data_IF_194412450418
#
_entry.id   IF_194412450418
#
_cell.length_a   1.000
_cell.length_b   1.000
_cell.length_c   1.000
_cell.angle_alpha   90.00
_cell.angle_beta   90.00
_cell.angle_gamma   90.00
#
_symmetry.space_group_name_H-M   'P 1'
#
loop_
_entity.id
_entity.type
_entity.pdbx_description
1 polymer ?
#
# COMPACT_ATOMS: atom_id res chain seq x y z
N UNK A 1 2.18 19.87 13.68
CA UNK A 1 2.53 18.61 13.46
C UNK A 1 1.46 18.29 12.44
N UNK A 2 1.94 18.13 11.62
CA UNK A 2 1.15 17.84 9.99
C UNK A 2 0.71 16.62 9.71
N UNK A 3 1.53 15.42 9.87
CA UNK A 3 1.67 14.36 9.87
C UNK A 3 1.72 13.17 10.32
N UNK A 4 1.02 11.91 11.01
CA UNK A 4 1.74 10.78 11.60
C UNK A 4 1.74 9.74 11.02
N UNK A 5 3.08 9.09 10.91
CA UNK A 5 2.90 7.92 10.05
C UNK A 5 2.99 6.90 11.28
N UNK A 6 2.31 5.87 11.31
CA UNK A 6 1.69 4.83 12.08
C UNK A 6 2.59 3.65 11.31
N UNK A 7 3.20 2.74 12.37
CA UNK A 7 3.83 1.81 11.66
C UNK A 7 3.56 0.58 12.97
N UNK A 8 3.32 -0.26 12.80
CA UNK A 8 2.04 -1.43 13.54
C UNK A 8 3.52 -2.34 13.90
N UNK A 9 4.66 -3.04 14.59
CA UNK A 9 5.39 -3.98 14.99
C UNK A 9 5.14 -4.99 15.94
N UNK A 10 5.05 -6.33 15.44
CA UNK A 10 5.21 -7.66 15.96
C UNK A 10 6.03 -8.83 15.48
N UNK A 11 7.16 -8.85 15.77
CA UNK A 11 7.99 -9.82 15.49
C UNK A 11 8.56 -9.95 13.90
N UNK A 12 8.68 -8.81 13.81
CA UNK A 12 8.80 -8.43 12.29
C UNK A 12 10.61 -8.57 12.33
N UNK A 13 11.14 -9.07 11.37
CA UNK A 13 12.57 -9.09 10.82
C UNK A 13 13.19 -7.76 11.18
N UNK A 14 13.83 -7.79 12.31
CA UNK A 14 15.12 -6.44 12.54
C UNK A 14 15.19 -5.66 11.17
N UNK A 15 15.87 -6.21 10.28
CA UNK A 15 16.15 -5.85 9.05
C UNK A 15 15.39 -5.36 8.15
N UNK A 16 13.96 -5.46 8.44
CA UNK A 16 13.02 -5.18 7.25
C UNK A 16 12.38 -3.92 8.31
N UNK A 17 12.25 -3.92 9.51
CA UNK A 17 12.25 -2.72 10.20
C UNK A 17 12.77 -1.56 9.93
N UNK A 18 14.26 -1.48 10.31
CA UNK A 18 15.13 -1.24 9.65
C UNK A 18 15.25 -0.53 8.85
N UNK A 19 14.45 -0.86 7.56
CA UNK A 19 14.65 -0.50 6.08
C UNK A 19 13.58 0.22 6.35
N UNK A 20 12.21 0.04 6.83
CA UNK A 20 11.15 0.61 6.98
C UNK A 20 10.83 1.75 7.34
N UNK A 21 11.75 2.12 8.26
CA UNK A 21 12.03 3.70 9.80
C UNK A 21 13.08 4.31 8.41
N UNK A 22 14.47 3.52 7.61
CA UNK A 22 14.87 4.27 7.09
C UNK A 22 14.82 4.78 5.91
N UNK A 23 13.43 4.40 5.67
CA UNK A 23 12.88 4.50 4.16
C UNK A 23 11.50 5.69 4.29
N UNK A 24 10.97 6.03 5.75
CA UNK A 24 10.69 7.28 6.41
C UNK A 24 11.26 8.56 6.45
N UNK A 25 12.72 8.07 7.56
CA UNK A 25 13.37 9.17 7.70
C UNK A 25 13.99 9.84 6.23
N UNK A 26 14.57 8.67 5.42
CA UNK A 26 14.62 9.45 4.03
C UNK A 26 13.94 10.34 3.19
N UNK A 27 12.64 10.71 3.74
CA UNK A 27 11.74 11.29 2.56
C UNK A 27 11.75 12.71 2.65
N UNK A 28 11.07 13.75 1.61
CA UNK A 28 11.13 14.34 1.51
C UNK A 28 10.10 15.26 1.97
N UNK A 29 9.92 15.31 3.66
CA UNK A 29 8.94 15.45 4.41
C UNK A 29 10.24 15.84 5.53
N UNK A 30 9.64 17.13 5.91
CA UNK A 30 10.78 17.96 6.51
C UNK A 30 10.40 17.53 8.61
N UNK A 31 11.67 17.49 9.12
CA UNK A 31 11.14 16.48 10.71
C UNK A 31 10.30 17.07 11.33
N UNK A 32 10.31 18.38 11.04
CA UNK A 32 9.30 19.24 12.13
C UNK A 32 7.90 18.87 11.35
N UNK A 33 7.81 18.17 10.49
CA UNK A 33 6.11 18.40 9.97
C UNK A 33 5.59 16.88 10.53
N UNK A 34 6.44 16.02 10.57
CA UNK A 34 5.84 14.68 10.90
C UNK A 34 6.29 13.51 11.67
N UNK A 35 5.83 12.86 12.57
CA UNK A 35 6.44 11.75 13.82
C UNK A 35 6.87 10.45 12.94
N UNK A 36 7.12 9.78 13.61
CA UNK A 36 7.09 8.16 13.12
C UNK A 36 6.54 7.86 14.41
N UNK A 37 5.39 7.21 14.44
CA UNK A 37 4.54 6.69 15.96
C UNK A 37 4.72 4.60 15.38
N UNK A 38 5.68 4.35 15.98
CA UNK A 38 5.60 2.78 16.56
C UNK A 38 4.52 2.39 17.41
N UNK A 39 3.76 1.26 16.82
CA UNK A 39 2.85 0.46 18.06
C UNK A 39 3.09 -0.84 18.06
N UNK A 40 4.33 -1.35 19.07
CA UNK A 40 4.49 -1.96 19.29
C UNK A 40 3.65 -3.46 20.11
N UNK A 41 2.88 -4.36 19.58
CA UNK A 41 1.97 -5.01 19.64
C UNK A 41 2.46 -6.34 20.66
N UNK A 42 3.40 -6.06 21.41
CA UNK A 42 3.87 -7.19 22.40
C UNK A 42 4.94 -8.09 21.55
N UNK A 43 5.83 -7.83 20.69
CA UNK A 43 6.82 -7.79 20.03
C UNK A 43 7.79 -8.69 21.31
N UNK A 44 7.95 -9.88 21.11
CA UNK A 44 9.26 -10.86 21.58
C UNK A 44 10.67 -10.26 21.65
N UNK A 45 11.19 -9.56 20.43
CA UNK A 45 12.31 -9.13 20.04
C UNK A 45 12.58 -7.64 20.20
N UNK A 46 13.55 -7.04 20.89
CA UNK A 46 14.11 -5.72 21.38
C UNK A 46 14.18 -5.02 20.02
N UNK A 47 13.41 -4.31 20.05
CA UNK A 47 13.84 -3.03 18.51
C UNK A 47 14.42 -1.50 19.21
N UNK A 48 14.63 -1.44 20.58
CA UNK A 48 14.80 -0.46 20.83
C UNK A 48 16.06 0.61 20.38
N UNK A 49 17.26 -0.28 20.02
CA UNK A 49 17.86 0.72 18.95
C UNK A 49 17.64 0.72 17.39
N UNK A 50 16.83 -0.13 17.02
CA UNK A 50 16.32 1.11 16.03
C UNK A 50 15.42 1.72 16.26
N UNK A 51 14.51 1.73 17.05
CA UNK A 51 13.55 2.89 17.24
C UNK A 51 13.95 4.34 17.40
N UNK A 52 15.50 4.06 18.48
CA UNK A 52 15.74 5.18 19.15
C UNK A 52 17.08 5.76 17.88
N UNK A 53 17.45 5.25 17.03
CA UNK A 53 18.36 5.78 16.24
C UNK A 53 17.24 6.02 14.73
N UNK A 54 16.11 6.10 14.36
CA UNK A 54 15.50 6.88 13.82
C UNK A 54 14.23 7.67 14.60
N UNK A 55 14.98 7.33 15.77
CA UNK A 55 13.64 8.69 16.58
C UNK A 55 12.24 8.52 16.58
N UNK A 56 11.64 7.40 16.67
CA UNK A 56 10.50 7.21 16.74
C UNK A 56 9.90 7.22 18.28
N UNK A 57 9.15 7.54 18.04
CA UNK A 57 7.80 6.81 19.23
C UNK A 57 7.04 6.11 19.38
N UNK A 58 7.56 5.42 20.33
CA UNK A 58 6.85 4.29 20.61
C UNK A 58 6.01 3.74 21.75
N UNK A 59 4.76 2.65 21.44
CA UNK A 59 3.87 2.67 22.51
C UNK A 59 3.82 1.20 22.33
N UNK A 60 4.21 0.57 23.72
CA UNK A 60 3.91 -0.86 23.94
C UNK A 60 3.06 -1.57 24.40
N UNK A 61 2.35 -2.53 24.13
CA UNK A 61 1.11 -3.36 24.38
C UNK A 61 1.32 -4.60 24.48
N UNK A 62 0.55 -5.45 25.24
CA UNK A 62 0.23 -6.69 25.00
C UNK A 62 -0.04 -7.14 23.46
N UNK A 63 0.44 -8.37 22.90
CA UNK A 63 -0.13 -8.41 21.61
C UNK A 63 -1.68 -9.13 21.93
N UNK A 64 -2.56 -7.71 21.28
CA UNK A 64 -3.99 -8.09 20.87
C UNK A 64 -4.35 -7.85 19.92
N UNK A 65 -3.34 -7.90 18.75
CA UNK A 65 -3.66 -8.21 17.45
C UNK A 65 -3.47 -6.51 16.55
N UNK A 66 -3.71 -7.29 15.36
CA UNK A 66 -3.21 -5.52 14.13
C UNK A 66 -4.40 -4.74 14.19
N UNK A 67 -5.56 -4.68 14.23
CA UNK A 67 -6.45 -3.88 14.48
C UNK A 67 -6.64 -3.30 15.47
N UNK A 68 -6.68 -3.86 16.48
CA UNK A 68 -6.44 -3.04 18.00
C UNK A 68 -5.29 -2.15 18.10
N UNK A 69 -3.75 -2.50 17.22
CA UNK A 69 -2.38 -1.83 17.21
C UNK A 69 -2.91 -0.50 16.55
N UNK A 70 -3.46 -0.85 14.90
CA UNK A 70 -4.13 0.40 14.25
C UNK A 70 -5.15 1.53 14.98
N UNK A 71 -5.71 0.97 15.25
CA UNK A 71 -6.89 1.63 16.19
C UNK A 71 -5.98 2.46 17.63
N UNK A 72 -5.04 1.84 18.03
CA UNK A 72 -4.40 3.00 19.23
C UNK A 72 -3.58 3.35 18.39
N UNK A 73 -3.37 3.55 17.28
CA UNK A 73 -2.24 4.20 16.53
C UNK A 73 -2.88 5.69 16.08
N UNK A 74 -4.02 5.37 15.70
CA UNK A 74 -4.86 6.34 15.48
C UNK A 74 -5.46 7.51 16.30
N UNK A 75 -5.55 6.68 17.77
CA UNK A 75 -6.31 7.14 19.05
C UNK A 75 -4.51 8.23 19.32
N UNK A 76 -3.79 7.83 19.07
CA UNK A 76 -2.48 8.57 19.67
C UNK A 76 -1.87 9.59 18.49
N UNK A 77 -2.04 9.41 17.73
CA UNK A 77 -1.79 10.09 16.40
C UNK A 77 -1.88 11.77 16.66
N UNK A 78 -0.92 12.06 16.47
CA UNK A 78 -0.97 13.85 16.61
C UNK A 78 -0.59 14.72 15.46
N UNK A 79 -0.47 13.96 14.13
CA UNK A 79 -0.90 15.17 13.06
C UNK A 79 -2.17 15.44 12.89
N UNK A 80 -2.17 16.37 12.13
CA UNK A 80 -3.48 16.85 11.03
C UNK A 80 -4.16 15.84 9.82
N UNK A 81 -3.47 14.48 9.61
CA UNK A 81 -2.98 13.45 8.28
C UNK A 81 -2.54 12.55 9.15
N UNK A 82 -3.06 11.21 8.96
CA UNK A 82 -2.92 10.13 9.49
C UNK A 82 -2.50 9.13 7.89
N UNK A 83 -1.42 8.19 8.10
CA UNK A 83 -0.78 7.33 6.92
C UNK A 83 0.03 6.23 8.14
N UNK A 84 -0.30 5.11 7.01
CA UNK A 84 0.21 3.99 7.55
C UNK A 84 1.82 2.87 6.60
N UNK A 85 2.19 2.82 7.54
CA UNK A 85 3.30 1.71 6.92
C UNK A 85 3.73 0.29 7.28
N UNK A 86 3.27 -0.53 6.56
CA UNK A 86 3.25 -1.72 7.50
C UNK A 86 5.09 -2.15 7.90
N UNK A 87 5.13 -2.56 9.00
CA UNK A 87 6.55 -2.48 9.49
C UNK A 87 7.96 -3.52 8.96
N UNK A 88 7.35 -4.36 8.03
CA UNK A 88 8.37 -5.04 6.71
C UNK A 88 8.16 -4.41 5.26
N UNK A 89 7.33 -3.25 5.18
CA UNK A 89 7.02 -2.67 3.73
C UNK A 89 8.52 -1.35 3.67
N UNK A 90 8.49 -0.97 2.50
CA UNK A 90 9.20 0.82 2.35
C UNK A 90 8.49 1.96 1.46
N UNK A 91 8.88 2.34 1.38
CA UNK A 91 8.08 3.94 0.81
C UNK A 91 9.21 4.89 -0.20
N UNK A 92 8.53 5.06 -1.51
CA UNK A 92 9.90 6.18 -2.10
C UNK A 92 10.00 7.24 -1.44
N UNK A 93 10.82 7.81 -1.47
CA UNK A 93 11.28 9.77 -0.79
C UNK A 93 10.19 10.42 -1.11
N UNK A 94 9.79 9.99 -2.36
CA UNK A 94 8.83 11.46 -2.59
C UNK A 94 7.08 10.63 -2.43
N UNK A 95 7.27 10.18 -1.43
CA UNK A 95 5.82 9.10 -1.28
C UNK A 95 4.48 10.39 -0.51
N UNK A 96 5.15 10.35 0.71
CA UNK A 96 4.14 11.14 1.58
C UNK A 96 4.04 12.59 1.42
N UNK A 97 4.88 13.19 1.43
CA UNK A 97 5.16 14.97 0.68
C UNK A 97 4.36 15.54 0.14
N UNK A 98 4.30 14.97 -1.10
CA UNK A 98 3.38 15.35 -2.18
C UNK A 98 2.19 14.71 -2.23
N UNK A 99 1.83 13.69 -1.30
CA UNK A 99 0.18 13.86 -0.78
C UNK A 99 0.09 14.39 0.15
N UNK A 100 0.54 15.15 1.14
CA UNK A 100 0.51 15.65 2.66
C UNK A 100 -0.20 16.85 1.34
N UNK A 101 0.37 17.39 0.47
CA UNK A 101 0.67 19.03 -0.04
C UNK A 101 -0.92 18.97 -0.94
N UNK A 102 -1.19 18.06 -1.56
CA UNK A 102 -1.94 17.63 -2.27
C UNK A 102 -3.35 17.67 -1.33
N UNK A 103 -3.06 17.14 -0.26
CA UNK A 103 -4.81 16.91 0.28
C UNK A 103 -4.65 18.05 1.12
N UNK A 104 -3.84 18.81 1.58
CA UNK A 104 -3.65 20.38 1.99
C UNK A 104 -4.29 21.57 1.22
N UNK A 105 -3.36 21.47 0.21
CA UNK A 105 -4.67 22.38 -1.62
C UNK A 105 -5.37 22.03 -1.74
N UNK A 106 -6.53 21.07 -1.23
CA UNK A 106 -7.50 20.20 -2.07
C UNK A 106 -8.39 20.30 -0.73
N UNK A 107 -8.15 20.45 0.17
CA UNK A 107 -9.11 19.73 1.51
C UNK A 107 -9.24 18.43 1.66
N UNK A 108 -8.57 17.46 0.96
CA UNK A 108 -9.05 16.05 0.79
C UNK A 108 -9.07 15.42 2.33
N UNK A 109 -10.03 14.82 2.65
CA UNK A 109 -10.38 13.59 3.68
C UNK A 109 -9.64 12.44 3.57
N UNK A 110 -9.27 11.86 2.04
CA UNK A 110 -8.36 10.81 1.96
C UNK A 110 -7.49 11.08 0.60
N UNK A 111 -6.47 10.94 0.89
CA UNK A 111 -5.85 10.91 -0.99
C UNK A 111 -5.02 9.66 -0.97
N UNK A 112 -4.97 9.37 -2.19
CA UNK A 112 -4.27 7.69 -2.40
C UNK A 112 -3.13 8.16 -3.56
N UNK A 113 -2.29 6.93 -3.47
CA UNK A 113 -0.84 6.82 -3.94
C UNK A 113 -0.64 5.57 -4.70
N UNK A 114 0.24 5.63 -5.64
CA UNK A 114 0.54 4.12 -5.98
C UNK A 114 1.46 3.47 -5.51
N UNK A 115 1.76 1.98 -5.24
CA UNK A 115 2.26 0.82 -5.48
C UNK A 115 3.18 -0.02 -6.04
N UNK A 116 3.65 -0.27 -5.44
CA UNK A 116 4.46 -1.53 -6.45
C UNK A 116 5.18 -2.66 -4.97
N UNK A 117 5.53 -4.08 -6.02
CA UNK A 117 5.88 -4.70 -5.24
C UNK A 117 7.41 -5.22 -5.27
N UNK A 118 7.77 -5.36 -3.96
CA UNK A 118 9.15 -5.59 -3.88
C UNK A 118 9.46 -7.25 -3.42
N UNK A 119 10.64 -7.60 -4.35
CA UNK A 119 10.48 -8.89 -4.27
C UNK A 119 12.11 -9.26 -3.71
N UNK A 120 12.48 -9.85 -2.60
CA UNK A 120 14.09 -10.04 -2.31
C UNK A 120 14.86 -10.71 -3.69
N UNK A 121 14.20 -11.55 -4.00
CA UNK A 121 15.04 -13.08 -5.07
C UNK A 121 15.03 -12.33 -6.34
N UNK A 122 14.82 -10.87 -6.91
CA UNK A 122 15.35 -9.95 -8.03
C UNK A 122 15.72 -8.86 -7.88
N UNK A 123 15.57 -8.44 -6.62
CA UNK A 123 16.09 -7.07 -7.04
C UNK A 123 14.85 -6.01 -7.67
N UNK A 124 13.85 -6.32 -8.08
CA UNK A 124 13.11 -5.82 -8.89
C UNK A 124 11.96 -5.34 -8.63
N UNK A 125 10.93 -4.42 -8.53
CA UNK A 125 10.05 -4.04 -8.15
C UNK A 125 8.77 -4.43 -9.17
N UNK A 126 7.90 -4.92 -9.03
CA UNK A 126 6.87 -5.41 -9.99
C UNK A 126 5.76 -4.52 -9.95
N UNK A 127 5.46 -3.93 -10.79
CA UNK A 127 4.47 -2.51 -10.40
C UNK A 127 2.76 -3.26 -10.33
N UNK A 128 2.38 -3.51 -9.01
CA UNK A 128 0.91 -4.14 -8.91
C UNK A 128 0.24 -3.77 -10.41
N UNK A 129 -0.75 -4.31 -10.64
CA UNK A 129 -1.51 -3.70 -11.80
C UNK A 129 -2.14 -2.62 -10.85
N UNK A 130 -2.07 -1.45 -10.55
CA UNK A 130 -2.43 -0.56 -10.20
C UNK A 130 -3.48 -0.12 -11.19
N UNK A 131 -4.74 -0.29 -10.97
CA UNK A 131 -6.01 -0.02 -12.17
C UNK A 131 -6.19 1.63 -11.65
N UNK A 132 -5.41 2.14 -10.81
CA UNK A 132 -6.07 3.73 -10.75
C UNK A 132 -5.16 4.18 -11.73
N UNK A 133 -5.51 3.52 -13.24
CA UNK A 133 -4.45 4.15 -14.28
C UNK A 133 -4.79 5.55 -14.50
N UNK A 134 -6.45 6.40 -13.78
CA UNK A 134 -6.80 7.48 -14.11
C UNK A 134 -6.92 8.68 -13.29
N UNK A 135 -6.61 9.48 -12.97
CA UNK A 135 -7.03 10.67 -12.22
C UNK A 135 -8.13 10.63 -11.93
N UNK A 136 -8.66 10.79 -10.75
CA UNK A 136 -10.13 11.05 -9.89
C UNK A 136 -10.28 11.86 -8.97
N UNK A 137 -11.67 12.47 -8.62
CA UNK A 137 -11.82 13.46 -7.07
C UNK A 137 -13.66 12.81 -7.46
N UNK A 138 -13.55 12.15 -6.03
CA UNK A 138 -15.05 11.93 -5.86
C UNK A 138 -15.43 13.38 -4.70
N UNK A 139 -16.70 13.19 -4.68
CA UNK A 139 -17.39 14.62 -3.86
C UNK A 139 -18.35 13.90 -3.15
N UNK A 140 -18.91 14.08 -1.55
CA UNK A 140 -20.39 13.93 -1.16
C UNK A 140 -20.57 12.79 -1.42
N UNK A 141 -21.86 12.30 -1.33
CA UNK A 141 -22.53 11.03 -1.86
C UNK A 141 -22.45 10.18 -2.90
N UNK A 142 -20.75 9.96 -3.83
CA UNK A 142 -20.21 9.82 -4.20
C UNK A 142 -19.24 8.74 -3.79
N UNK A 143 -18.44 8.93 -2.36
CA UNK A 143 -17.23 8.53 -2.21
C UNK A 143 -17.45 7.18 -2.29
N UNK A 144 -18.56 6.85 -0.87
CA UNK A 144 -18.48 5.52 -0.82
C UNK A 144 -19.31 4.19 -1.60
N UNK A 145 -20.13 4.84 -2.92
CA UNK A 145 -20.01 4.25 -4.27
C UNK A 145 -18.56 3.86 -4.97
N UNK A 146 -17.67 5.06 -4.73
CA UNK A 146 -16.64 4.65 -5.27
C UNK A 146 -16.07 3.62 -4.74
N UNK A 147 -16.11 3.74 -3.70
CA UNK A 147 -15.11 2.78 -2.98
C UNK A 147 -16.03 0.92 -2.84
N UNK A 148 -16.81 1.35 -3.10
CA UNK A 148 -17.98 0.04 -3.05
C UNK A 148 -17.36 -0.61 -4.66
N UNK A 149 -18.28 0.00 -5.16
CA UNK A 149 -17.74 -0.03 -6.37
C UNK A 149 -16.61 -1.05 -7.29
N UNK A 150 -16.02 -0.77 -6.70
CA UNK A 150 -14.36 -1.17 -6.86
C UNK A 150 -14.13 -2.85 -7.06
N UNK A 151 -15.30 -3.40 -6.58
CA UNK A 151 -15.49 -4.94 -5.65
C UNK A 151 -14.51 -5.89 -5.94
N UNK A 152 -13.14 -5.36 -5.31
CA UNK A 152 -12.06 -5.31 -5.28
C UNK A 152 -11.09 -6.03 -6.36
N UNK A 153 -11.07 -5.23 -7.38
CA UNK A 153 -10.20 -5.32 -8.76
C UNK A 153 -9.46 -4.18 -8.27
N UNK A 154 -9.44 -3.05 -7.02
CA UNK A 154 -8.31 -2.25 -7.46
C UNK A 154 -8.22 -2.51 -5.46
N UNK A 155 -6.97 -3.48 -5.16
CA UNK A 155 -6.30 -3.92 -4.11
C UNK A 155 -6.22 -2.47 -3.31
N UNK A 156 -5.70 -1.15 -3.63
CA UNK A 156 -5.10 0.10 -3.54
C UNK A 156 -6.38 0.54 -2.70
N UNK A 157 -7.99 0.46 -3.07
CA UNK A 157 -9.04 0.82 -2.48
C UNK A 157 -9.21 0.22 -0.78
N UNK A 158 -8.99 -1.55 -0.55
CA UNK A 158 -8.76 -1.80 0.66
C UNK A 158 -8.30 -1.71 1.79
N UNK A 159 -6.85 -1.70 0.80
CA UNK A 159 -5.64 -1.51 2.32
C UNK A 159 -5.53 0.40 2.92
N UNK A 160 -4.53 -0.07 3.96
CA UNK A 160 -4.55 1.40 4.72
C UNK A 160 -3.07 2.08 3.89
N UNK A 161 -2.45 1.15 3.83
CA UNK A 161 -1.09 1.88 3.60
C UNK A 161 -0.90 2.75 1.82
N UNK A 162 -1.98 2.87 1.36
CA UNK A 162 -2.13 3.46 -0.04
C UNK A 162 -2.78 5.06 0.09
N UNK A 163 -2.96 4.89 1.15
CA UNK A 163 -3.29 6.39 1.67
C UNK A 163 -3.12 7.30 2.97
N UNK A 164 -3.04 8.57 2.50
CA UNK A 164 -2.90 9.47 3.60
C UNK A 164 -4.89 9.88 3.75
N UNK A 165 -4.68 9.96 5.25
CA UNK A 165 -6.17 10.02 5.91
C UNK A 165 -6.25 11.55 6.46
N UNK A 166 -7.47 12.22 6.07
CA UNK A 166 -7.16 13.41 7.54
C UNK A 166 -7.73 12.77 8.94
N UNK A 167 -6.44 13.25 9.88
CA UNK A 167 -7.21 12.60 10.95
C UNK A 167 -8.60 12.82 12.14
N UNK A 168 -9.06 13.87 11.31
CA UNK A 168 -10.49 13.62 11.71
C UNK A 168 -11.26 12.71 11.44
N UNK A 169 -10.99 12.51 10.48
CA UNK A 169 -11.99 10.95 10.08
C UNK A 169 -11.62 9.85 10.29
N UNK A 170 -10.68 9.62 10.78
CA UNK A 170 -9.98 8.24 11.43
C UNK A 170 -10.53 8.57 12.95
N UNK A 171 -10.04 9.34 13.79
CA UNK A 171 -10.58 9.44 15.15
C UNK A 171 -12.16 9.94 14.95
N UNK A 172 -12.77 9.91 14.09
CA UNK A 172 -14.43 10.40 13.94
C UNK A 172 -14.92 9.08 14.11
N UNK A 173 -13.98 7.72 13.34
CA UNK A 173 -14.67 6.55 13.19
C UNK A 173 -14.51 5.57 14.48
N UNK A 174 -13.55 5.81 15.29
CA UNK A 174 -13.01 5.00 16.44
C UNK A 174 -14.27 4.87 17.56
N UNK A 175 -15.45 5.27 17.24
CA UNK A 175 -16.23 4.92 18.21
C UNK A 175 -17.37 3.53 18.08
N UNK A 176 -17.57 3.36 16.55
CA UNK A 176 -18.08 2.88 15.36
C UNK A 176 -16.59 1.03 15.31
N UNK A 177 -15.89 1.65 15.52
CA UNK A 177 -14.32 0.44 15.29
C UNK A 177 -14.24 -0.25 16.55
N UNK A 178 -13.70 0.35 18.02
CA UNK A 178 -13.58 0.16 19.01
C UNK A 178 -14.39 -1.26 19.21
N UNK A 179 -15.31 -1.36 19.82
CA UNK A 179 -16.41 -2.31 20.06
C UNK A 179 -16.45 -3.80 19.24
N UNK A 180 -16.04 -3.87 17.95
CA UNK A 180 -15.71 -4.84 16.83
C UNK A 180 -14.15 -5.47 17.18
N UNK A 181 -13.47 -4.43 17.40
CA UNK A 181 -11.92 -5.20 17.71
C UNK A 181 -12.09 -5.35 19.29
N UNK A 182 -12.59 -5.35 20.35
CA UNK A 182 -12.76 -5.23 21.58
C UNK A 182 -13.18 -6.89 21.96
N UNK A 183 -13.98 -7.17 20.54
CA UNK A 183 -14.68 -8.56 20.77
C UNK A 183 -13.59 -9.84 21.26
N UNK A 184 -13.89 -10.89 21.74
CA UNK A 184 -12.57 -11.67 22.29
C UNK A 184 -12.38 -12.38 21.19
N UNK A 185 -12.68 -12.21 19.98
CA UNK A 185 -11.77 -12.69 18.83
C UNK A 185 -10.62 -11.49 18.58
N UNK A 186 -9.50 -11.94 18.19
CA UNK A 186 -8.30 -11.39 17.67
C UNK A 186 -8.70 -11.51 16.01
N UNK A 187 -9.23 -9.69 15.80
CA UNK A 187 -8.95 -9.63 14.37
C UNK A 187 -8.36 -9.33 13.69
N UNK A 188 -7.55 -10.88 12.64
CA UNK A 188 -6.24 -10.27 12.28
C UNK A 188 -6.46 -10.19 10.93
N UNK A 189 -7.77 -10.47 10.34
CA UNK A 189 -7.54 -10.45 8.76
C UNK A 189 -8.72 -9.25 8.74
N UNK A 190 -8.68 -8.49 6.82
CA UNK A 190 -9.70 -7.72 6.66
C UNK A 190 -9.72 -6.25 7.55
N UNK A 191 -9.10 -5.97 8.49
CA UNK A 191 -9.36 -5.15 9.10
C UNK A 191 -9.18 -3.61 8.79
N UNK A 192 -7.97 -3.77 7.76
CA UNK A 192 -7.82 -2.63 6.87
C UNK A 192 -9.46 -2.42 6.37
N UNK A 193 -9.74 -3.03 5.58
CA UNK A 193 -10.75 -3.19 4.73
C UNK A 193 -11.96 -2.61 5.79
N UNK A 194 -12.17 -2.85 6.77
CA UNK A 194 -13.24 -2.24 7.65
C UNK A 194 -12.71 -0.95 7.77
N UNK A 195 -11.28 -0.46 8.58
CA UNK A 195 -11.56 0.64 8.64
C UNK A 195 -11.49 1.61 7.40
N UNK A 196 -10.98 0.77 6.51
CA UNK A 196 -11.54 2.09 4.94
C UNK A 196 -12.86 2.15 4.67
N UNK A 197 -13.81 1.36 4.90
CA UNK A 197 -15.43 1.23 4.43
C UNK A 197 -15.93 2.71 5.63
N UNK A 198 -15.22 2.56 6.58
CA UNK A 198 -15.81 3.65 7.91
C UNK A 198 -15.17 5.10 7.55
N UNK A 199 -13.91 4.69 7.40
CA UNK A 199 -13.51 6.15 6.69
C UNK A 199 -14.02 7.02 5.73
N UNK A 200 -14.44 5.99 4.51
CA UNK A 200 -14.92 6.24 2.92
C UNK A 200 -16.19 6.72 3.30
N UNK A 201 -17.06 6.25 4.37
CA UNK A 201 -18.70 6.59 4.72
C UNK A 201 -18.83 7.86 5.26
N UNK A 202 -17.86 8.04 6.16
CA UNK A 202 -17.31 9.59 6.39
C UNK A 202 -16.64 10.24 6.24
N UNK A 203 -15.96 10.36 4.73
CA UNK A 203 -15.53 11.07 4.19
C UNK A 203 -15.55 11.93 2.98
N UNK A 204 -16.15 13.32 2.72
CA UNK A 204 -16.53 14.30 2.24
C UNK A 204 -15.80 14.33 0.46
N UNK A 205 -14.38 14.22 0.53
CA UNK A 205 -13.55 14.52 -0.49
C UNK A 205 -12.65 13.53 -0.48
N UNK A 206 -12.16 12.75 -1.61
CA UNK A 206 -10.99 12.21 -2.31
C UNK A 206 -10.72 12.18 -3.28
N UNK A 207 -9.05 12.10 -3.30
CA UNK A 207 -8.65 12.34 -4.77
C UNK A 207 -7.57 10.86 -4.96
N UNK A 208 -6.67 10.94 -6.37
CA UNK A 208 -5.47 10.18 -6.03
C UNK A 208 -4.22 11.46 -6.82
N UNK A 209 -3.29 10.74 -6.01
CA UNK A 209 -1.82 11.25 -6.79
C UNK A 209 -1.37 10.09 -7.21
N UNK A 210 0.07 10.34 -8.16
CA UNK A 210 0.43 9.62 -8.70
C UNK A 210 1.93 9.86 -8.63
N UNK A 211 2.84 9.95 -7.31
CA UNK A 211 3.65 10.68 -7.33
C UNK A 211 4.57 10.20 -6.66
N UNK A 212 4.37 8.71 -5.99
CA UNK A 212 5.72 8.15 -5.52
C UNK A 212 5.23 6.62 -5.31
N UNK A 213 5.63 5.55 -4.37
CA UNK A 213 5.21 4.38 -4.83
C UNK A 213 5.77 4.13 -2.96
N UNK A 214 4.66 3.18 -2.44
CA UNK A 214 4.42 1.94 -1.53
C UNK A 214 4.82 1.18 -2.33
N UNK A 215 6.27 0.20 -1.05
CA UNK A 215 6.68 -0.91 -1.95
C UNK A 215 6.17 -1.70 -0.68
N UNK A 216 5.17 -2.73 -1.37
CA UNK A 216 4.91 -3.52 -0.55
C UNK A 216 5.78 -4.85 -0.79
N UNK A 217 6.64 -5.49 0.24
CA UNK A 217 7.58 -6.51 0.39
C UNK A 217 6.43 -7.55 0.13
N UNK A 218 7.46 -8.94 -0.35
CA UNK A 218 6.85 -10.31 -0.96
C UNK A 218 7.40 -10.94 0.14
N UNK A 219 7.77 -11.73 1.04
CA UNK A 219 8.46 -12.53 1.92
C UNK A 219 7.46 -14.18 2.09
N UNK A 220 7.96 -15.27 2.69
CA UNK A 220 7.05 -16.24 2.40
C UNK A 220 6.32 -15.99 4.10
N UNK A 221 6.63 -14.96 5.02
CA UNK A 221 6.00 -15.24 6.71
C UNK A 221 4.65 -14.27 6.92
N UNK A 222 4.44 -13.75 5.35
CA UNK A 222 3.17 -12.36 5.48
C UNK A 222 1.72 -13.47 6.09
N UNK A 223 1.10 -12.24 6.67
CA UNK A 223 -0.35 -12.54 7.06
C UNK A 223 -0.98 -13.32 5.85
N UNK A 224 -1.24 -12.45 4.79
CA UNK A 224 -1.90 -13.24 3.03
C UNK A 224 -1.64 -14.37 3.30
N UNK A 225 -0.57 -15.36 3.64
CA UNK A 225 -0.45 -16.36 2.72
C UNK A 225 -1.24 -17.32 3.70
N UNK A 226 -1.81 -18.18 2.60
CA UNK A 226 -2.84 -19.05 3.73
C UNK A 226 -1.81 -20.33 3.64
N UNK A 227 -1.17 -20.59 4.60
CA UNK A 227 -0.41 -21.96 4.76
C UNK A 227 -1.00 -23.07 5.81
N UNK A 228 -2.04 -22.54 6.03
CA UNK A 228 -2.52 -23.93 7.28
C UNK A 228 -4.66 -23.57 7.05
N UNK A 229 -4.83 -24.56 7.31
CA UNK A 229 -6.35 -24.92 7.20
C UNK A 229 -7.30 -23.64 8.87
N UNK A 230 -6.23 -23.90 9.80
CA UNK A 230 -6.72 -22.51 10.68
C UNK A 230 -6.43 -21.32 10.05
N UNK A 231 -5.68 -21.25 10.09
CA UNK A 231 -5.40 -19.43 8.69
C UNK A 231 -6.25 -19.25 7.67
N UNK A 232 -6.85 -20.35 7.05
CA UNK A 232 -8.08 -20.49 6.23
C UNK A 232 -9.30 -20.04 6.75
N UNK A 233 -9.30 -21.14 7.82
CA UNK A 233 -10.44 -20.67 8.64
C UNK A 233 -10.53 -19.28 9.50
N UNK A 234 -9.77 -18.82 9.91
CA UNK A 234 -9.74 -17.27 10.20
C UNK A 234 -9.98 -16.08 8.97
N UNK A 235 -9.03 -16.43 8.26
CA UNK A 235 -9.63 -15.44 6.50
C UNK A 235 -11.17 -15.72 6.52
N UNK A 236 -11.57 -16.38 6.49
CA UNK A 236 -12.94 -16.75 6.26
C UNK A 236 -14.03 -16.24 7.09
N UNK A 237 -13.71 -16.53 8.21
CA UNK A 237 -14.67 -15.98 9.68
C UNK A 237 -14.38 -14.10 9.48
N UNK A 238 -13.31 -13.78 9.34
CA UNK A 238 -13.21 -12.30 9.95
C UNK A 238 -13.37 -11.50 8.38
N UNK A 239 -13.22 -12.23 6.68
CA UNK A 239 -13.82 -11.38 5.66
C UNK A 239 -15.40 -11.57 5.84
N UNK A 240 -15.97 -12.42 6.09
CA UNK A 240 -17.12 -13.11 6.42
C UNK A 240 -17.97 -11.77 7.14
N UNK A 241 -17.63 -11.36 8.31
CA UNK A 241 -17.84 -10.95 9.59
C UNK A 241 -17.61 -9.11 9.06
N UNK A 242 -16.52 -9.24 8.37
CA UNK A 242 -16.37 -7.47 7.78
C UNK A 242 -17.16 -7.66 6.90
N UNK A 243 -17.57 -7.94 5.80
CA UNK A 243 -18.89 -7.98 5.05
C UNK A 243 -20.00 -7.79 5.54
N UNK A 244 -21.05 -8.46 6.40
CA UNK A 244 -21.99 -8.24 7.13
C UNK A 244 -21.88 -6.88 8.28
N UNK A 245 -20.70 -6.53 8.99
CA UNK A 245 -20.68 -5.17 9.19
C UNK A 245 -21.09 -4.06 8.46
N UNK A 246 -20.04 -4.33 7.31
CA UNK A 246 -20.55 -3.40 6.17
C UNK A 246 -21.98 -3.13 5.21
N UNK A 247 -22.53 -4.37 5.55
CA UNK A 247 -24.30 -4.74 5.18
C UNK A 247 -24.74 -3.63 6.12
N UNK A 248 -24.64 -4.00 7.30
CA UNK A 248 -25.70 -3.33 8.47
C UNK A 248 -25.18 -1.86 8.81
N UNK A 249 -24.40 -1.22 7.96
CA UNK A 249 -23.67 -0.58 8.45
C UNK A 249 -23.88 0.85 6.98
N UNK A 250 -24.19 0.39 5.88
CA UNK A 250 -24.89 0.69 4.78
C UNK A 250 -25.62 2.23 5.20
N UNK A 251 -25.52 3.35 4.52
CA UNK A 251 -26.41 4.74 4.81
C UNK A 251 -27.99 4.52 4.36
N UNK A 252 -28.92 4.99 4.55
CA UNK A 252 -30.07 4.95 3.83
C UNK A 252 -30.58 5.71 2.67
N UNK A 253 -29.99 5.69 1.73
CA UNK A 253 -29.46 6.68 0.53
C UNK A 253 -30.32 6.01 -1.01
N UNK A 254 -30.18 6.81 -1.84
CA UNK A 254 -30.92 6.15 -3.33
C UNK A 254 -30.25 5.15 -3.66
N UNK A 255 -28.57 4.94 -3.51
CA UNK A 255 -27.72 4.53 -4.03
C UNK A 255 -27.30 3.01 -2.75
N UNK A 256 -28.48 2.83 -1.72
CA UNK A 256 -28.16 1.71 -0.83
C UNK A 256 -28.42 0.87 -1.75
N UNK A 257 -28.95 0.09 -2.57
CA UNK A 257 -29.97 -1.27 -3.26
C UNK A 257 -28.04 -1.42 -4.30
N UNK A 258 -28.19 -0.32 -4.60
CA UNK A 258 -26.34 -0.75 -5.49
C UNK A 258 -25.19 -0.89 -4.51
N UNK A 259 -24.95 -0.27 -3.50
CA UNK A 259 -23.74 -0.57 -2.57
C UNK A 259 -24.11 -2.17 -1.94
N UNK A 260 -25.03 -2.34 -1.64
CA UNK A 260 -25.52 -3.38 -1.02
C UNK A 260 -25.23 -4.97 -2.16
N UNK A 261 -25.77 -4.39 -3.15
CA UNK A 261 -25.35 -6.14 -4.56
C UNK A 261 -23.89 -5.64 -4.63
N UNK A 262 -23.12 -4.59 -4.21
CA UNK A 262 -21.65 -4.54 -4.51
C UNK A 262 -20.97 -5.54 -3.52
N UNK A 263 -21.57 -4.75 -2.16
CA UNK A 263 -21.08 -6.13 -1.40
C UNK A 263 -20.63 -7.44 -1.33
N UNK A 264 -22.06 -7.67 -1.91
CA UNK A 264 -22.64 -9.01 -1.98
C UNK A 264 -22.21 -10.04 -3.57
N UNK A 265 -21.80 -8.77 -3.96
CA UNK A 265 -20.91 -9.34 -5.53
C UNK A 265 -18.93 -9.50 -5.00
N UNK A 266 -18.28 -8.58 -4.21
CA UNK A 266 -17.50 -9.27 -3.13
C UNK A 266 -17.68 -10.45 -2.61
N UNK A 267 -18.64 -10.34 -1.59
CA UNK A 267 -18.74 -11.76 -0.81
C UNK A 267 -18.36 -13.39 -1.71
N UNK A 268 -19.65 -12.97 -2.99
CA UNK A 268 -18.91 -14.11 -3.98
C UNK A 268 -17.74 -14.23 -4.81
N UNK A 269 -16.88 -12.97 -4.59
CA UNK A 269 -15.49 -12.98 -5.21
C UNK A 269 -14.74 -13.56 -3.78
N UNK A 270 -14.76 -13.49 -2.66
CA UNK A 270 -14.00 -14.13 -1.51
C UNK A 270 -14.62 -15.37 -1.47
N UNK A 271 -15.34 -15.82 -1.71
CA UNK A 271 -15.79 -17.31 -1.43
C UNK A 271 -15.53 -18.13 -2.72
N UNK A 272 -15.15 -17.61 -3.83
CA UNK A 272 -14.35 -18.40 -4.79
C UNK A 272 -12.86 -18.50 -4.53
N UNK A 273 -12.43 -17.36 -3.54
CA UNK A 273 -11.03 -17.09 -3.60
C UNK A 273 -10.51 -18.72 -2.41
N UNK A 274 -11.53 -18.30 -1.19
CA UNK A 274 -11.10 -19.62 -0.33
C UNK A 274 -11.87 -21.05 -0.54
N UNK A 275 -13.03 -20.95 -1.51
CA UNK A 275 -12.72 -22.06 -1.82
C UNK A 275 -11.93 -23.15 -2.75
N UNK A 276 -11.44 -21.91 -3.71
CA UNK A 276 -10.04 -22.52 -4.28
C UNK A 276 -8.55 -22.90 -3.48
N UNK A 277 -8.44 -22.07 -2.62
CA UNK A 277 -7.63 -22.86 -1.63
C UNK A 277 -8.15 -23.73 -0.59
N UNK A 278 -8.97 -23.63 -0.50
CA UNK A 278 -9.68 -25.25 -0.01
C UNK A 278 -9.68 -26.45 -0.76
N UNK A 279 -9.96 -26.26 -2.04
CA UNK A 279 -9.91 -27.46 -3.11
C UNK A 279 -8.36 -27.70 -3.14
N UNK A 280 -7.46 -26.53 -3.67
CA UNK A 280 -5.78 -26.92 -3.73
C UNK A 280 -5.27 -27.45 -2.44
N UNK A 281 -5.64 -27.64 -1.37
CA UNK A 281 -5.31 -27.81 -0.22
C UNK A 281 -6.30 -29.27 0.79
N UNK A 282 -7.21 -29.81 -0.21
CA UNK A 282 -7.78 -30.61 0.01
C UNK A 282 -9.02 -30.69 1.54
N UNK A 283 -9.34 -29.58 1.51
CA UNK A 283 -9.90 -29.28 2.56
C UNK A 283 -11.69 -29.16 2.52
N UNK A 284 -11.87 -30.27 2.01
CA UNK A 284 -13.34 -30.22 1.42
C UNK A 284 -14.50 -30.52 2.25
N UNK A 285 -14.19 -30.72 3.52
CA UNK A 285 -14.99 -30.30 4.79
C UNK A 285 -15.52 -28.99 5.14
N UNK A 286 -14.83 -27.99 4.29
CA UNK A 286 -14.52 -26.47 4.65
C UNK A 286 -15.59 -26.06 3.85
N UNK A 287 -16.62 -26.79 2.53
CA UNK A 287 -17.23 -26.49 1.60
C UNK A 287 -18.44 -25.93 1.89
N UNK A 288 -19.12 -26.46 3.03
CA UNK A 288 -20.25 -25.64 3.19
C UNK A 288 -20.58 -24.40 3.93
N UNK A 289 -19.18 -24.15 5.28
CA UNK A 289 -18.90 -23.28 6.13
C UNK A 289 -18.53 -22.27 5.05
N UNK A 290 -17.91 -22.16 3.77
CA UNK A 290 -17.60 -21.15 3.13
C UNK A 290 -18.86 -20.94 2.26
N UNK A 291 -19.84 -21.37 2.01
CA UNK A 291 -21.31 -21.45 1.56
C UNK A 291 -21.70 -20.63 2.63
N UNK A 292 -21.90 -20.98 3.63
CA UNK A 292 -22.73 -20.32 4.50
C UNK A 292 -22.18 -19.12 5.46
N UNK A 293 -20.58 -18.84 5.03
CA UNK A 293 -19.86 -17.77 5.92
C UNK A 293 -20.24 -16.46 4.76
N UNK A 294 -20.60 -16.70 3.40
CA UNK A 294 -20.61 -15.74 2.74
C UNK A 294 -22.17 -15.86 1.83
N UNK A 295 -22.78 -16.30 2.45
CA UNK A 295 -24.39 -16.19 1.97
C UNK A 295 -24.45 -17.01 0.41
N UNK A 296 -23.86 -17.85 0.07
CA UNK A 296 -24.11 -18.23 -1.62
C UNK A 296 -24.17 -19.32 -1.72
N UNK A 297 -24.91 -19.94 -2.64
CA UNK A 297 -25.29 -21.05 -3.16
C UNK A 297 -24.62 -22.26 -3.38
N UNK A 298 -23.76 -21.62 -4.42
CA UNK A 298 -23.29 -22.66 -5.72
C UNK A 298 -21.56 -22.03 -5.31
N UNK A 299 -20.47 -22.72 -5.10
CA UNK A 299 -18.73 -22.89 -5.45
C UNK A 299 -18.62 -22.70 -6.26
N UNK A 300 -17.60 -21.51 -6.86
CA UNK A 300 -17.36 -21.51 -8.26
C UNK A 300 -15.76 -21.55 -7.91
N UNK A 301 -14.92 -22.11 -8.89
CA UNK A 301 -13.49 -21.74 -9.17
C UNK A 301 -13.07 -20.16 -9.40
N UNK A 302 -12.41 -19.37 -8.06
CA UNK A 302 -11.69 -18.61 -8.92
C UNK A 302 -11.20 -18.42 -10.42
N UNK A 303 -11.75 -17.25 -10.66
CA UNK A 303 -10.55 -17.31 -11.71
C UNK A 303 -9.49 -16.18 -12.22
N UNK A 304 -9.28 -15.72 -11.02
CA UNK A 304 -8.28 -14.72 -10.30
C UNK A 304 -7.04 -15.92 -10.18
N UNK A 305 -6.23 -15.67 -10.60
CA UNK A 305 -4.95 -16.33 -10.71
C UNK A 305 -4.08 -16.42 -9.11
N UNK A 306 -4.15 -17.67 -8.37
CA UNK A 306 -3.50 -18.03 -7.31
C UNK A 306 -2.15 -16.52 -7.02
N UNK A 307 -2.04 -16.16 -5.74
CA UNK A 307 -0.95 -15.31 -5.96
C UNK A 307 0.45 -15.82 -6.28
N UNK A 308 0.84 -17.20 -6.78
CA UNK A 308 1.65 -17.38 -7.00
C UNK A 308 1.90 -17.41 -9.01
N UNK A 309 0.55 -16.64 -9.52
CA UNK A 309 0.57 -15.82 -10.67
C UNK A 309 0.95 -14.36 -10.22
N UNK A 310 1.66 -14.00 -9.46
CA UNK A 310 2.36 -12.69 -9.52
C UNK A 310 3.96 -12.98 -10.21
N UNK A 311 3.84 -13.81 -10.12
CA UNK A 311 5.74 -14.32 -11.17
C UNK A 311 5.02 -14.26 -12.17
N UNK A 312 3.83 -14.10 -12.78
CA UNK A 312 4.06 -14.40 -14.45
C UNK A 312 3.51 -12.70 -14.40
N UNK A 313 3.00 -11.97 -13.60
CA UNK A 313 3.51 -10.22 -14.30
C UNK A 313 4.51 -9.88 -14.08
N UNK A 314 4.12 -8.85 -15.46
CA UNK A 314 5.65 -8.05 -15.96
C UNK A 314 6.52 -7.87 -14.91
N UNK A 315 7.96 -8.40 -14.57
CA UNK A 315 9.11 -7.99 -13.97
C UNK A 315 9.33 -6.83 -14.95
N UNK A 316 9.24 -5.45 -14.53
CA UNK A 316 10.19 -4.66 -15.51
C UNK A 316 11.63 -5.15 -14.58
N UNK A 317 12.59 -4.83 -15.26
CA UNK A 317 13.90 -4.97 -14.94
C UNK A 317 14.31 -3.74 -14.49
N UNK A 318 13.98 -3.05 -13.76
CA UNK A 318 14.03 -1.71 -13.42
C UNK A 318 14.30 -1.87 -12.08
N UNK A 319 15.33 -1.57 -11.20
CA UNK A 319 15.23 -1.43 -9.68
C UNK A 319 14.86 -0.19 -9.19
N UNK A 320 13.72 -0.30 -9.31
CA UNK A 320 13.19 1.35 -8.53
C UNK A 320 14.00 2.05 -7.35
N UNK A 321 14.31 1.33 -6.62
CA UNK A 321 14.72 1.23 -5.33
C UNK A 321 15.95 2.01 -5.80
N UNK A 322 17.36 2.17 -6.28
CA UNK A 322 18.28 2.72 -7.13
C UNK A 322 17.81 3.96 -7.30
N UNK A 323 16.75 4.16 -8.36
CA UNK A 323 16.30 4.95 -9.06
C UNK A 323 16.02 6.27 -8.30
N UNK A 324 14.95 5.73 -6.72
CA UNK A 324 14.67 6.16 -5.64
C UNK A 324 15.65 6.93 -4.79
N UNK A 325 16.66 6.05 -4.72
CA UNK A 325 18.35 6.31 -3.61
C UNK A 325 18.66 7.57 -4.52
N UNK A 326 19.16 7.47 -5.96
CA UNK A 326 20.35 8.43 -6.94
C UNK A 326 18.80 9.14 -7.11
N UNK A 327 17.54 9.77 -7.09
CA UNK A 327 16.71 10.95 -6.76
C UNK A 327 16.17 11.59 -5.52
N UNK A 328 16.82 10.83 -4.15
CA UNK A 328 17.17 11.35 -3.16
C UNK A 328 18.45 11.86 -2.63
N UNK A 329 19.60 11.47 -3.12
CA UNK A 329 21.06 12.11 -3.26
C UNK A 329 20.84 12.85 -4.13
N UNK A 330 20.25 13.67 -5.05
CA UNK A 330 20.49 14.43 -6.40
C UNK A 330 19.39 15.56 -4.99
N UNK A 331 17.71 15.41 -4.49
CA UNK A 331 17.43 15.91 -3.64
C UNK A 331 18.16 16.78 -2.35
N UNK A 332 19.26 15.83 -1.48
CA UNK A 332 19.51 16.49 -0.35
C UNK A 332 20.92 17.46 -0.70
N UNK A 333 21.20 17.07 -2.18
CA UNK A 333 22.15 18.20 -2.55
C UNK A 333 21.83 20.06 -3.06
N UNK A 334 20.67 19.76 -3.35
CA UNK A 334 20.22 21.06 -3.69
C UNK A 334 19.05 21.71 -2.90
N UNK A 335 19.16 22.74 -2.27
CA UNK A 335 18.49 23.02 -1.17
C UNK A 335 17.60 24.45 -1.26
N UNK A 336 17.05 24.74 -2.70
CA UNK A 336 16.20 25.75 -3.01
C UNK A 336 15.15 25.56 -3.93
N UNK A 337 14.53 24.62 -4.70
CA UNK A 337 13.66 24.33 -5.78
C UNK A 337 12.61 23.32 -5.17
N UNK A 338 11.34 23.59 -4.26
CA UNK A 338 10.48 22.68 -4.02
C UNK A 338 9.74 22.59 -5.17
N UNK A 339 9.65 23.99 -5.67
CA UNK A 339 8.80 23.48 -6.95
C UNK A 339 8.97 22.82 -8.23
N UNK A 340 10.41 21.97 -7.97
CA UNK A 340 10.70 21.52 -8.95
C UNK A 340 9.93 19.51 -8.63
N UNK A 341 9.51 19.45 -7.42
CA UNK A 341 9.16 18.20 -7.52
C UNK A 341 7.94 17.46 -8.11
N UNK A 342 7.17 18.21 -8.07
CA UNK A 342 5.78 18.10 -8.90
C UNK A 342 5.67 17.89 -9.75
N UNK A 343 7.31 18.39 -10.97
CA UNK A 343 7.31 18.21 -12.25
C UNK A 343 7.95 17.07 -12.90
N UNK A 344 8.96 16.89 -11.44
CA UNK A 344 9.56 15.54 -11.42
C UNK A 344 8.73 14.50 -11.27
N UNK A 345 7.62 14.48 -10.49
CA UNK A 345 6.57 13.13 -10.62
C UNK A 345 5.96 12.92 -12.01
N UNK A 346 5.28 14.03 -12.40
CA UNK A 346 5.22 13.97 -13.60
C UNK A 346 5.57 13.11 -15.03
N UNK A 347 7.00 13.36 -14.93
CA UNK A 347 8.36 12.87 -15.35
C UNK A 347 8.64 11.45 -14.82
N UNK A 348 8.72 11.30 -14.14
CA UNK A 348 8.74 9.67 -13.27
C UNK A 348 7.45 9.00 -13.73
N UNK A 349 6.36 9.12 -14.01
CA UNK A 349 4.79 8.33 -14.36
C UNK A 349 5.39 8.29 -16.10
N UNK A 350 5.69 9.56 -16.32
CA UNK A 350 5.90 9.39 -18.44
C UNK A 350 7.22 8.20 -18.27
N UNK A 351 8.33 8.11 -17.85
CA UNK A 351 9.23 7.11 -17.76
C UNK A 351 8.56 6.04 -17.51
N UNK A 352 7.79 5.86 -16.23
CA UNK A 352 7.40 4.23 -15.74
C UNK A 352 6.61 4.16 -17.13
N UNK A 353 5.69 4.91 -17.52
CA UNK A 353 5.13 4.25 -18.47
C UNK A 353 5.56 3.83 -20.07
N UNK A 354 6.77 4.49 -19.90
CA UNK A 354 7.90 4.23 -21.34
C UNK A 354 8.17 2.95 -20.85
N UNK A 355 8.83 2.95 -19.85
CA UNK A 355 9.20 1.54 -19.29
C UNK A 355 8.49 0.28 -19.51
N UNK A 356 6.94 0.50 -19.18
CA UNK A 356 6.03 -0.31 -19.43
C UNK A 356 5.43 -1.26 -20.84
N UNK A 357 5.53 0.30 -21.55
CA UNK A 357 5.37 0.44 -22.83
C UNK A 357 6.89 0.02 -23.44
N UNK A 358 8.06 -0.65 -23.35
CA UNK A 358 9.39 -1.09 -23.42
C UNK A 358 9.00 -2.49 -22.92
N UNK A 359 8.76 -2.63 -21.86
CA UNK A 359 8.60 -4.22 -21.04
C UNK A 359 7.02 -4.86 -22.06
N UNK A 360 6.26 -4.41 -22.59
CA UNK A 360 5.43 -5.42 -23.48
C UNK A 360 6.40 -5.67 -24.62
N UNK A 361 7.50 -5.34 -25.13
CA UNK A 361 8.52 -5.50 -26.25
C UNK A 361 9.14 -7.12 -25.58
N UNK A 362 9.23 -6.92 -24.43
CA UNK A 362 10.70 -7.49 -23.91
C UNK A 362 9.73 -8.94 -23.57
N UNK A 363 9.72 -10.00 -24.58
CA UNK A 363 8.82 -11.67 -23.74
C UNK A 363 9.66 -12.12 -22.76
N UNK A 364 9.51 -12.15 -21.58
CA UNK A 364 10.14 -13.11 -20.64
C UNK A 364 9.73 -14.52 -20.58
N UNK A 365 10.55 -15.37 -21.04
CA UNK A 365 10.26 -16.92 -20.69
C UNK A 365 9.52 -17.47 -19.56
N UNK A 366 8.53 -17.62 -19.24
CA UNK A 366 7.44 -18.70 -18.29
C UNK A 366 8.46 -19.40 -17.23
N UNK A 367 9.43 -19.95 -17.75
CA UNK A 367 9.97 -20.44 -16.62
C UNK A 367 11.25 -19.92 -15.88
N UNK A 368 11.25 -18.43 -15.92
CA UNK A 368 12.47 -17.68 -15.37
C UNK A 368 13.74 -18.18 -14.48
N UNK A 369 14.16 -18.74 -16.11
CA UNK A 369 15.19 -18.60 -16.81
C UNK A 369 16.39 -17.48 -16.99
N UNK A 370 17.29 -17.41 -15.60
CA UNK A 370 18.49 -16.15 -15.45
C UNK A 370 18.92 -15.60 -16.87
N UNK A 371 18.55 -14.94 -17.06
CA UNK A 371 18.97 -14.06 -18.11
C UNK A 371 20.62 -14.30 -18.12
N UNK A 372 21.15 -14.49 -19.13
CA UNK A 372 22.92 -14.16 -18.90
C UNK A 372 23.32 -12.39 -18.28
N UNK A 373 23.80 -12.61 -17.22
CA UNK A 373 24.23 -11.49 -16.17
C UNK A 373 24.82 -10.11 -16.96
N UNK A 374 25.02 -9.92 -18.11
CA UNK A 374 25.90 -9.55 -18.83
C UNK A 374 25.01 -8.30 -19.88
N UNK A 375 23.92 -8.91 -20.02
CA UNK A 375 22.53 -8.11 -20.87
C UNK A 375 22.04 -8.03 -20.26
N UNK A 376 21.32 -7.88 -19.12
CA UNK A 376 20.55 -7.61 -18.07
C UNK A 376 21.17 -6.07 -17.24
N UNK A 377 22.54 -6.34 -17.57
CA UNK A 377 23.11 -4.94 -16.76
C UNK A 377 23.41 -4.15 -17.63
N UNK A 378 23.85 -4.37 -19.02
CA UNK A 378 23.42 -3.35 -19.86
C UNK A 378 22.33 -2.62 -20.49
N UNK A 379 21.09 -3.16 -20.37
CA UNK A 379 19.65 -3.09 -20.67
C UNK A 379 19.17 -1.97 -19.60
N UNK A 380 19.67 -2.26 -18.24
CA UNK A 380 19.17 -1.86 -17.12
C UNK A 380 20.25 -0.47 -17.05
N UNK A 381 21.64 -0.65 -16.98
CA UNK A 381 22.51 0.80 -17.44
C UNK A 381 22.31 1.77 -18.53
N UNK A 382 21.34 1.63 -19.71
CA UNK A 382 20.96 2.13 -20.57
C UNK A 382 19.37 2.64 -20.25
N UNK A 383 18.77 1.94 -19.66
CA UNK A 383 17.27 2.75 -19.18
C UNK A 383 17.67 3.40 -18.09
N UNK A 384 18.36 3.11 -17.01
CA UNK A 384 18.62 3.76 -16.04
C UNK A 384 19.66 5.60 -16.67
N UNK A 385 20.49 5.11 -17.53
CA UNK A 385 21.44 6.17 -18.17
C UNK A 385 20.14 7.21 -18.77
N UNK A 386 19.26 6.94 -19.87
CA UNK A 386 18.64 7.72 -20.62
C UNK A 386 17.68 8.28 -19.99
N UNK A 387 16.64 7.83 -18.35
CA UNK A 387 16.08 8.16 -17.61
C UNK A 387 16.37 8.82 -16.57
N UNK A 388 17.39 9.01 -15.94
CA UNK A 388 18.62 9.75 -15.39
C UNK A 388 19.11 10.97 -16.04
N UNK A 389 19.45 10.77 -17.23
CA UNK A 389 19.64 11.80 -18.35
C UNK A 389 18.69 12.71 -18.82
N UNK A 390 17.73 11.99 -19.46
CA UNK A 390 16.31 13.01 -19.54
C UNK A 390 15.51 13.77 -18.33
N UNK A 391 15.44 12.98 -16.78
CA UNK A 391 15.04 13.61 -15.68
C UNK A 391 16.17 15.51 -15.61
N UNK A 392 17.54 15.18 -15.71
CA UNK A 392 18.40 15.93 -15.31
C UNK A 392 18.34 17.46 -16.38
N UNK A 393 18.28 16.71 -17.51
CA UNK A 393 18.05 18.04 -18.88
C UNK A 393 16.89 18.77 -18.38
N UNK A 394 15.55 18.44 -17.74
CA UNK A 394 14.20 18.92 -17.63
C UNK A 394 14.78 20.00 -16.81
N UNK A 395 14.97 19.30 -15.10
CA UNK A 395 14.54 19.76 -14.05
C UNK A 395 15.70 20.45 -14.00
N UNK A 396 16.85 21.07 -14.29
CA UNK A 396 18.16 21.51 -14.22
C UNK A 396 18.45 22.86 -15.12
N UNK A 397 18.53 23.99 -14.84
CA UNK A 397 18.49 25.05 -15.61
C UNK A 397 20.00 25.19 -16.62
N UNK A 398 19.56 25.17 -17.88
CA UNK A 398 21.01 25.40 -18.21
C UNK A 398 21.94 25.80 -17.73
N UNK A 399 23.09 25.43 -17.38
CA UNK A 399 24.63 26.18 -16.78
C UNK A 399 24.35 25.28 -15.73
N UNK A 400 23.54 24.56 -14.82
CA UNK A 400 23.53 24.08 -13.48
C UNK A 400 24.80 22.97 -12.94
N UNK A 401 25.43 22.99 -11.84
CA UNK A 401 26.31 22.36 -11.93
C UNK A 401 26.01 20.79 -11.92
N UNK A 402 24.60 20.16 -11.56
CA UNK A 402 24.43 18.82 -11.51
C UNK A 402 23.81 18.56 -12.98
N UNK A 403 23.13 19.52 -14.01
CA UNK A 403 23.21 19.39 -15.40
C UNK A 403 24.72 19.06 -15.96
N UNK A 404 25.85 20.07 -15.60
CA UNK A 404 27.02 19.30 -15.91
C UNK A 404 27.81 18.32 -15.50
N UNK A 405 27.45 17.58 -14.03
CA UNK A 405 27.58 16.44 -13.59
C UNK A 405 27.14 14.96 -14.66
N UNK A 406 25.50 15.68 -14.82
CA UNK A 406 24.81 14.15 -15.27
C UNK A 406 25.33 14.17 -16.80
N UNK A 407 25.67 15.31 -17.62
CA UNK A 407 26.66 15.27 -18.97
C UNK A 407 28.38 14.75 -18.77
N UNK A 408 28.98 14.63 -17.35
CA UNK A 408 30.15 13.98 -17.37
C UNK A 408 29.94 12.95 -17.22
N UNK A 409 28.83 12.28 -16.55
CA UNK A 409 28.98 10.90 -15.91
C UNK A 409 27.84 10.25 -16.49
N UNK A 410 26.91 10.47 -16.88
CA UNK A 410 26.36 9.80 -18.05
C UNK A 410 26.45 9.86 -19.64
#
# INVERSE_FOLDING_TARGET
>A
MKLSLIVCLYNTPKSYFSECLHSIKNSTLKTEDYEILVIDDGSTENYSDVINEYGARVIKTENRGIFRARLLGIEEAQGDYISFVDSDDTVSFNYHFPMLLHAEENDLDVCFNDWAFHTERTRYSCFGDSSISKDFIYEGDAVLPAFLKNEGREHSYFVLWTKLFKASVLKGILADLKPIAESEERYNYSEDTLICFFAFKSSKKIANLHTGYYFYRIHSNQTVNIISEERLLSHIKFMSKTLDVMLENLPETDNQSEMEASIKKWAGLMSRTHYSHAKANKYSHLYDFIKDSYHVDTLKKSTFHDNSSYSKNKVLPVNILEIDTALLDLWNSETEDHVCLCEANKYMRRSVRFIKKQGKKIKVSPEGRKLPTPRVKLIDRIIMNKVVYSLGLIFFKKGSRIRAFLKKHI
#
